data_IF_126432831265
#
_entry.id   IF_126432831265
#
_cell.length_a   1.000
_cell.length_b   1.000
_cell.length_c   1.000
_cell.angle_alpha   90.00
_cell.angle_beta   90.00
_cell.angle_gamma   90.00
#
_symmetry.space_group_name_H-M   'P 1'
#
loop_
_entity.id
_entity.type
_entity.pdbx_description
1 polymer ?
#
# COMPACT_ATOMS: atom_id res chain seq x y z
N UNK A 1 11.76 8.35 -22.53
CA UNK A 1 12.16 8.03 -21.51
C UNK A 1 11.96 6.32 -22.09
N UNK A 2 13.11 5.70 -22.79
CA UNK A 2 12.62 4.28 -23.38
C UNK A 2 12.33 2.99 -22.18
N UNK A 3 11.21 2.39 -22.69
CA UNK A 3 10.68 1.54 -22.24
C UNK A 3 10.71 0.30 -22.82
N UNK A 4 12.14 -0.06 -22.98
CA UNK A 4 12.40 -1.51 -23.67
C UNK A 4 12.42 -2.50 -22.61
N UNK A 5 12.07 -3.70 -23.13
CA UNK A 5 12.01 -5.20 -22.20
C UNK A 5 13.42 -5.16 -21.28
N UNK A 6 14.42 -4.97 -22.29
CA UNK A 6 16.07 -5.22 -21.39
C UNK A 6 16.28 -4.06 -20.59
N UNK A 7 15.76 -3.10 -20.76
CA UNK A 7 16.16 -1.97 -18.91
C UNK A 7 15.37 -1.92 -18.51
N UNK A 8 13.95 -2.88 -18.83
CA UNK A 8 13.09 -3.18 -17.07
C UNK A 8 13.86 -4.24 -16.63
N UNK A 9 14.30 -5.14 -17.60
CA UNK A 9 15.02 -6.30 -16.95
C UNK A 9 16.10 -6.19 -15.93
N UNK A 10 17.02 -5.53 -16.77
CA UNK A 10 18.78 -4.81 -15.97
C UNK A 10 18.00 -3.47 -14.65
N UNK A 11 16.92 -2.91 -14.43
CA UNK A 11 16.63 -2.20 -13.35
C UNK A 11 15.93 -3.20 -12.50
N UNK A 12 15.07 -3.74 -12.65
CA UNK A 12 14.54 -5.31 -11.81
C UNK A 12 15.89 -5.79 -11.14
N UNK A 13 17.00 -6.56 -11.90
CA UNK A 13 18.12 -7.15 -11.60
C UNK A 13 19.00 -5.77 -10.71
N UNK A 14 19.07 -4.99 -10.28
CA UNK A 14 19.58 -3.85 -9.90
C UNK A 14 18.99 -3.80 -7.93
N UNK A 15 17.34 -3.64 -8.43
CA UNK A 15 17.04 -3.39 -7.28
C UNK A 15 16.86 -4.75 -6.44
N UNK A 16 16.72 -5.92 -7.20
CA UNK A 16 16.87 -7.21 -6.52
C UNK A 16 18.29 -6.92 -5.73
N UNK A 17 19.69 -6.75 -6.38
CA UNK A 17 20.49 -6.78 -6.11
C UNK A 17 20.79 -5.73 -4.67
N UNK A 18 20.05 -4.63 -4.63
CA UNK A 18 20.27 -3.94 -3.84
C UNK A 18 19.49 -4.09 -2.25
N UNK A 19 18.80 -4.68 -2.61
CA UNK A 19 17.14 -5.40 -1.72
C UNK A 19 18.05 -6.38 -0.82
N UNK A 20 18.92 -7.15 -1.29
CA UNK A 20 19.31 -8.48 -1.05
C UNK A 20 20.75 -7.90 -0.39
N UNK A 21 22.27 -6.63 -0.76
CA UNK A 21 22.88 -6.17 0.44
C UNK A 21 22.17 -5.62 1.33
N UNK A 22 20.73 -4.94 1.36
CA UNK A 22 20.50 -4.13 2.38
C UNK A 22 20.31 -5.07 3.58
N UNK A 23 19.64 -6.05 3.31
CA UNK A 23 18.79 -7.48 4.13
C UNK A 23 20.20 -7.97 4.34
N UNK A 24 21.21 -7.99 3.80
CA UNK A 24 22.05 -9.22 4.55
C UNK A 24 21.99 -10.84 4.02
N UNK A 25 20.71 -10.65 2.56
CA UNK A 25 20.50 -11.86 2.29
C UNK A 25 20.97 -12.14 0.66
N UNK A 26 21.41 -13.18 0.53
CA UNK A 26 21.62 -13.86 -0.57
C UNK A 26 20.46 -13.42 -1.59
N UNK A 27 21.04 -12.73 -3.00
CA UNK A 27 19.61 -12.60 -4.22
C UNK A 27 19.33 -13.87 -4.56
N UNK A 28 19.76 -14.96 -4.60
CA UNK A 28 18.94 -16.31 -4.98
C UNK A 28 17.87 -16.59 -3.96
N UNK A 29 17.96 -16.46 -2.86
CA UNK A 29 17.48 -16.35 -1.65
C UNK A 29 16.27 -15.44 -1.68
N UNK A 30 16.01 -14.28 -2.26
CA UNK A 30 14.82 -13.42 -2.57
C UNK A 30 14.03 -14.60 -3.68
N UNK A 31 14.85 -15.31 -4.75
CA UNK A 31 13.93 -15.86 -5.61
C UNK A 31 12.88 -17.02 -5.17
N UNK A 32 13.65 -17.07 -4.04
CA UNK A 32 12.78 -18.57 -3.16
C UNK A 32 12.05 -18.21 -2.37
N UNK A 33 12.37 -16.88 -1.63
CA UNK A 33 11.14 -16.22 -0.75
C UNK A 33 9.47 -15.82 -1.50
N UNK A 34 9.91 -15.81 -3.17
CA UNK A 34 9.19 -14.94 -3.77
C UNK A 34 7.81 -16.06 -4.11
N UNK A 35 6.37 -15.89 -3.26
CA UNK A 35 5.67 -16.41 -3.46
C UNK A 35 4.82 -16.15 -4.63
N UNK A 36 4.75 -17.42 -5.49
CA UNK A 36 3.93 -17.21 -7.07
C UNK A 36 2.57 -16.57 -7.07
N UNK A 37 1.83 -15.74 -7.17
CA UNK A 37 0.33 -15.15 -6.99
C UNK A 37 -0.31 -16.75 -7.18
N UNK A 38 0.08 -17.61 -7.73
CA UNK A 38 -0.98 -19.16 -7.65
C UNK A 38 -0.45 -19.70 -6.37
N UNK A 39 0.76 -19.92 -6.04
CA UNK A 39 1.07 -20.58 -4.71
C UNK A 39 0.29 -20.24 -3.39
N UNK A 40 0.29 -18.58 -3.70
CA UNK A 40 -0.41 -18.15 -2.36
C UNK A 40 -2.00 -18.17 -2.40
N UNK A 41 -2.96 -18.41 -3.51
CA UNK A 41 -4.02 -18.69 -3.64
C UNK A 41 -4.00 -20.11 -3.19
N UNK A 42 -3.31 -21.31 -3.27
CA UNK A 42 -2.90 -22.41 -3.32
C UNK A 42 -2.97 -22.55 -1.64
N UNK A 43 -2.27 -22.04 -0.76
CA UNK A 43 -1.88 -21.59 0.30
C UNK A 43 -3.27 -20.77 1.23
N UNK A 44 -3.66 -19.83 0.72
CA UNK A 44 -4.89 -19.09 0.89
C UNK A 44 -5.73 -19.84 0.58
N UNK A 45 -6.65 -20.97 0.06
CA UNK A 45 -7.24 -21.81 -0.34
C UNK A 45 -6.96 -22.87 0.97
N UNK A 46 -6.27 -23.48 1.55
CA UNK A 46 -5.92 -24.25 2.61
C UNK A 46 -6.00 -23.01 4.11
N UNK A 47 -6.07 -21.94 4.34
CA UNK A 47 -6.43 -20.99 5.63
C UNK A 47 -7.75 -20.82 5.54
N UNK A 48 -8.35 -20.81 4.27
CA UNK A 48 -10.30 -20.40 4.26
C UNK A 48 -10.62 -21.87 4.71
N UNK A 49 -10.00 -22.94 4.59
CA UNK A 49 -10.89 -24.12 5.19
C UNK A 49 -10.66 -23.85 6.76
N UNK A 50 -9.34 -23.77 6.80
CA UNK A 50 -9.67 -24.05 9.06
C UNK A 50 -10.52 -22.87 9.08
N UNK A 51 -10.79 -21.63 8.61
CA UNK A 51 -11.76 -20.52 9.30
C UNK A 51 -12.94 -21.31 9.14
N UNK A 52 -13.21 -22.23 8.81
CA UNK A 52 -14.97 -22.93 8.46
C UNK A 52 -15.28 -23.83 9.83
N UNK A 53 -13.76 -24.24 10.49
CA UNK A 53 -14.28 -24.97 12.01
C UNK A 53 -15.32 -23.73 12.64
N UNK A 54 -16.15 -23.81 13.37
CA UNK A 54 -16.75 -22.93 14.27
C UNK A 54 -16.14 -22.71 15.58
N UNK A 55 -16.05 -21.56 16.02
CA UNK A 55 -15.00 -21.16 16.90
C UNK A 55 -13.68 -21.04 16.87
N UNK A 56 -13.16 -21.49 15.44
CA UNK A 56 -11.70 -20.90 15.04
C UNK A 56 -11.12 -19.46 14.86
N UNK A 57 -12.28 -18.69 14.17
CA UNK A 57 -12.22 -17.46 14.30
C UNK A 57 -11.99 -16.83 15.34
N UNK A 58 -13.13 -17.35 16.82
CA UNK A 58 -13.11 -16.87 17.72
C UNK A 58 -11.83 -17.12 18.96
N UNK A 59 -11.25 -17.71 18.57
CA UNK A 59 -10.02 -17.69 19.28
C UNK A 59 -8.75 -17.43 18.66
N UNK A 60 -8.57 -16.88 17.48
CA UNK A 60 -7.70 -15.42 16.52
C UNK A 60 -8.26 -14.16 17.57
N UNK A 61 -9.76 -13.87 17.38
CA UNK A 61 -9.45 -12.36 17.75
C UNK A 61 -9.72 -12.59 19.57
N UNK A 62 -9.15 -12.94 20.07
CA UNK A 62 -8.97 -13.47 21.99
C UNK A 62 -7.63 -12.66 22.19
N UNK A 63 -7.41 -11.51 21.59
CA UNK A 63 -6.06 -10.60 22.23
C UNK A 63 -5.70 -9.37 21.58
N UNK A 64 -6.80 -9.10 20.18
CA UNK A 64 -6.07 -8.08 19.63
C UNK A 64 -6.10 -6.91 19.98
N UNK A 65 -5.56 -6.04 20.70
CA UNK A 65 -5.55 -4.88 21.40
C UNK A 65 -5.85 -4.14 19.62
N UNK A 66 -6.04 -3.09 20.10
CA UNK A 66 -6.84 -1.73 19.48
C UNK A 66 -6.30 -1.57 18.32
N UNK A 67 -7.12 -1.92 17.08
CA UNK A 67 -5.82 -1.87 15.28
C UNK A 67 -5.22 -0.97 15.05
N UNK A 68 -4.21 -0.97 15.02
CA UNK A 68 -3.06 0.27 14.60
C UNK A 68 -3.20 0.39 12.59
N UNK A 69 -3.75 1.18 12.38
CA UNK A 69 -4.26 1.29 11.02
C UNK A 69 -3.50 3.04 10.21
N UNK A 70 -2.53 2.50 9.08
CA UNK A 70 -2.14 3.12 8.53
C UNK A 70 -2.32 3.12 7.07
N UNK A 71 -2.01 4.58 6.22
CA UNK A 71 -3.08 4.86 5.20
C UNK A 71 -2.23 5.59 4.75
N UNK A 72 -1.76 4.94 3.13
CA UNK A 72 -0.79 5.50 2.37
C UNK A 72 -1.39 6.03 1.18
N UNK A 73 -1.22 7.77 1.46
CA UNK A 73 -1.68 8.22 0.16
C UNK A 73 -3.02 9.10 0.52
N UNK A 74 -2.78 10.45 0.51
CA UNK A 74 -3.78 11.30 1.25
C UNK A 74 -4.41 11.87 -0.17
N UNK A 75 -4.45 10.75 -1.06
CA UNK A 75 -5.57 11.26 -2.22
C UNK A 75 -7.12 10.79 -1.85
N UNK A 76 -7.75 11.10 -3.10
CA UNK A 76 -9.50 11.28 -2.97
C UNK A 76 -9.70 9.60 -2.04
N UNK A 77 -8.88 8.45 -2.24
CA UNK A 77 -9.43 7.17 -1.66
C UNK A 77 -9.00 6.60 -0.91
N UNK A 78 -7.84 7.62 0.10
CA UNK A 78 -7.11 7.84 0.98
C UNK A 78 -7.91 7.90 2.32
N UNK A 79 -8.26 9.34 2.02
CA UNK A 79 -9.38 10.09 2.75
C UNK A 79 -10.38 9.92 2.97
N UNK A 80 -11.09 9.20 1.88
CA UNK A 80 -12.59 8.88 2.13
C UNK A 80 -12.33 7.09 2.56
N UNK A 81 -11.10 6.18 2.93
CA UNK A 81 -10.82 5.21 3.64
C UNK A 81 -10.63 5.96 5.67
N UNK A 82 -9.98 6.98 5.42
CA UNK A 82 -9.31 7.53 6.14
C UNK A 82 -11.38 8.19 7.24
N UNK A 83 -12.12 9.02 6.77
CA UNK A 83 -13.29 9.18 6.85
C UNK A 83 -13.97 8.10 7.51
N UNK A 84 -14.26 6.98 6.64
CA UNK A 84 -15.06 6.25 6.87
C UNK A 84 -14.56 5.36 8.16
N UNK A 85 -13.22 5.09 8.45
CA UNK A 85 -12.60 4.15 9.63
C UNK A 85 -12.94 5.33 10.74
N UNK A 86 -12.94 6.51 10.33
CA UNK A 86 -13.18 8.01 11.68
C UNK A 86 -14.90 7.50 12.29
N UNK A 87 -15.88 7.52 11.25
CA UNK A 87 -16.62 7.28 11.24
C UNK A 87 -17.37 6.33 11.91
N UNK A 88 -16.68 4.90 12.17
CA UNK A 88 -16.76 4.13 13.16
C UNK A 88 -15.39 3.99 14.42
N UNK A 89 -15.26 5.36 14.37
CA UNK A 89 -14.44 5.90 15.94
C UNK A 89 -13.25 4.74 15.38
N UNK A 90 -12.19 4.52 14.55
CA UNK A 90 -11.85 3.69 14.36
C UNK A 90 -10.09 5.02 14.13
N UNK A 91 -9.33 4.68 14.88
CA UNK A 91 -8.50 5.49 14.60
C UNK A 91 -7.25 5.38 13.49
N UNK A 92 -7.03 5.97 12.42
CA UNK A 92 -5.94 5.99 11.57
C UNK A 92 -5.18 7.30 11.17
N UNK A 93 -3.62 6.66 11.01
CA UNK A 93 -2.30 7.88 10.44
C UNK A 93 -2.37 7.66 9.27
N UNK A 94 -2.68 8.48 8.71
CA UNK A 94 -2.49 8.84 7.38
C UNK A 94 -1.11 9.62 6.94
N UNK A 95 -0.35 9.16 5.59
CA UNK A 95 1.06 9.55 5.37
C UNK A 95 0.52 9.90 3.86
N UNK A 96 1.03 11.45 3.71
CA UNK A 96 1.04 11.65 2.30
C UNK A 96 2.32 12.00 1.69
N UNK A 97 2.52 11.83 0.60
CA UNK A 97 3.91 12.40 0.10
C UNK A 97 4.19 13.60 -0.40
N UNK A 98 3.49 14.20 -0.75
CA UNK A 98 2.98 15.85 -1.09
C UNK A 98 2.96 16.71 0.13
N UNK A 99 3.01 17.91 0.05
CA UNK A 99 3.01 19.07 0.67
C UNK A 99 1.59 19.52 0.88
N UNK A 100 0.38 18.39 -0.15
CA UNK A 100 -1.55 18.99 -0.15
C UNK A 100 -1.50 17.72 -0.33
N UNK A 101 -3.32 17.62 0.48
CA UNK A 101 -3.51 16.27 0.01
C UNK A 101 -4.51 16.67 -1.48
N UNK A 102 -5.25 15.43 -1.57
CA UNK A 102 -5.75 15.56 -2.80
C UNK A 102 -5.06 14.15 -3.76
N UNK A 103 -4.26 14.19 -3.94
CA UNK A 103 -3.17 13.66 -4.78
C UNK A 103 -3.84 13.90 -6.15
N UNK A 104 -4.05 13.22 -7.37
CA UNK A 104 -4.65 13.34 -8.30
C UNK A 104 -5.43 14.42 -8.45
N UNK A 105 -6.51 14.26 -7.15
CA UNK A 105 -7.39 15.80 -7.46
C UNK A 105 -6.75 16.64 -6.83
N UNK A 106 -6.92 17.92 -8.05
CA UNK A 106 -5.90 19.03 -7.89
C UNK A 106 -6.57 19.93 -8.79
N UNK A 107 -7.14 21.03 -8.27
CA UNK A 107 -7.68 22.45 -9.08
C UNK A 107 -6.39 23.14 -8.64
N UNK A 108 -5.75 23.28 -9.83
CA UNK A 108 -4.84 25.10 -10.30
C UNK A 108 -6.14 25.94 -9.59
N UNK A 109 -5.50 27.15 -9.15
CA UNK A 109 -6.04 28.00 -8.75
C UNK A 109 -5.41 29.21 -9.45
N UNK A 110 -4.00 29.44 -10.15
CA UNK A 110 -3.54 30.15 -10.86
C UNK A 110 -3.85 30.27 -11.97
N UNK A 111 -4.46 31.17 -12.51
CA UNK A 111 -5.02 31.76 -13.87
C UNK A 111 -4.38 32.34 -14.50
N UNK A 112 -3.14 31.83 -15.74
CA UNK A 112 -2.66 33.61 -16.18
C UNK A 112 -1.60 34.27 -15.41
N UNK A 113 -1.55 33.53 -13.93
CA UNK A 113 -0.22 34.65 -12.86
C UNK A 113 -0.66 35.31 -12.09
N UNK A 114 -2.40 35.53 -12.19
CA UNK A 114 -3.44 36.07 -10.85
C UNK A 114 -4.34 34.97 -10.31
N UNK A 115 -4.40 34.93 -8.97
CA UNK A 115 -5.42 34.01 -8.38
C UNK A 115 -6.60 34.63 -9.32
N UNK A 116 -7.30 33.00 -9.05
CA UNK A 116 -8.56 33.11 -9.72
C UNK A 116 -9.56 33.79 -8.65
N UNK A 117 -8.90 34.00 -7.66
CA UNK A 117 -10.19 34.74 -6.18
C UNK A 117 -9.20 36.99 -6.08
N UNK A 118 -8.33 36.90 -7.07
CA UNK A 118 -7.80 38.67 -7.70
C UNK A 118 -8.46 38.98 -8.48
N UNK A 119 -9.27 38.43 -8.90
CA UNK A 119 -10.19 39.64 -10.14
C UNK A 119 -11.11 40.46 -9.55
N UNK A 120 -11.66 40.56 -8.13
CA UNK A 120 -12.16 41.09 -7.88
C UNK A 120 -11.73 43.04 -8.18
#
# INVERSE_FOLDING_TARGET
>A
MARTPLLRALRRLAEEHRTAERLGIEPARLHEARMSRRELVRRGGIATAALALPGALAAAAKGATAPRIAIIGGGIAGLSAALALQDKGVYADVYESSSRPGGRMHSDWQEFGTGFWDNG
#
